data_IF_270373965442
#
_entry.id   IF_270373965442
#
_cell.length_a   1.000
_cell.length_b   1.000
_cell.length_c   1.000
_cell.angle_alpha   90.00
_cell.angle_beta   90.00
_cell.angle_gamma   90.00
#
_symmetry.space_group_name_H-M   'P 1'
#
loop_
_entity.id
_entity.type
_entity.pdbx_description
1 polymer ?
#
# COMPACT_ATOMS: atom_id res chain seq x y z
N UNK A 1 1.45 -17.28 -20.14
CA UNK A 1 1.95 -17.67 -18.47
C UNK A 1 1.36 -16.79 -17.91
N UNK A 2 0.81 -17.57 -16.71
CA UNK A 2 0.15 -16.82 -15.40
C UNK A 2 0.75 -16.09 -14.57
N UNK A 3 0.82 -14.86 -14.79
CA UNK A 3 1.11 -13.65 -13.71
C UNK A 3 1.42 -14.62 -12.23
N UNK A 4 2.57 -14.84 -11.80
CA UNK A 4 1.86 -14.58 -10.23
C UNK A 4 2.26 -13.15 -9.57
N UNK A 5 0.96 -12.84 -9.06
CA UNK A 5 1.34 -11.49 -8.18
C UNK A 5 1.73 -11.43 -6.73
N UNK A 6 1.61 -9.98 -6.83
CA UNK A 6 2.38 -9.77 -5.51
C UNK A 6 1.69 -8.49 -5.14
N UNK A 7 1.91 -8.47 -3.83
CA UNK A 7 0.50 -7.07 -3.52
C UNK A 7 1.79 -5.78 -2.91
N UNK A 8 0.80 -4.26 -2.75
CA UNK A 8 1.25 -3.41 -2.28
C UNK A 8 0.24 -2.79 -1.29
N UNK A 9 0.31 -2.11 -0.38
CA UNK A 9 -0.59 -1.64 0.82
C UNK A 9 -0.19 -0.29 0.36
N UNK A 10 -1.48 0.98 0.27
CA UNK A 10 -1.47 2.14 0.37
C UNK A 10 -1.94 2.56 1.33
N UNK A 11 -2.05 3.46 1.97
CA UNK A 11 -2.46 4.58 2.33
C UNK A 11 -2.50 6.31 2.71
N UNK A 12 -3.15 6.97 3.50
CA UNK A 12 -3.35 8.24 4.07
C UNK A 12 -2.49 7.99 5.30
N UNK A 13 -1.63 9.18 5.03
CA UNK A 13 -1.11 9.57 5.98
C UNK A 13 -1.67 10.53 7.35
N UNK A 14 -1.94 10.81 8.12
CA UNK A 14 -2.30 11.98 9.25
C UNK A 14 -1.45 13.40 8.92
N UNK A 15 -1.90 14.52 8.35
CA UNK A 15 -0.84 15.32 8.26
C UNK A 15 -0.11 15.91 9.70
N UNK A 16 -0.92 15.23 10.92
CA UNK A 16 -0.42 15.62 12.12
C UNK A 16 1.01 14.66 12.95
N UNK A 17 1.02 13.49 11.94
CA UNK A 17 2.05 12.77 12.44
C UNK A 17 3.13 12.01 11.04
N UNK A 18 3.09 13.24 10.38
CA UNK A 18 4.37 13.05 9.05
C UNK A 18 5.34 13.04 9.73
N UNK A 19 6.09 13.41 10.99
CA UNK A 19 7.20 13.13 11.27
C UNK A 19 7.63 11.45 12.04
N UNK A 20 6.71 11.27 12.26
CA UNK A 20 6.61 9.45 12.83
C UNK A 20 6.51 9.08 11.20
N UNK A 21 5.71 9.13 10.67
CA UNK A 21 5.65 8.36 9.26
C UNK A 21 6.84 8.92 8.48
N UNK A 22 7.60 9.92 8.55
CA UNK A 22 9.37 10.16 7.53
C UNK A 22 10.36 8.93 8.55
N UNK A 23 10.30 8.80 9.83
CA UNK A 23 11.28 7.79 10.40
C UNK A 23 10.97 6.60 10.01
N UNK A 24 9.86 5.98 9.58
CA UNK A 24 9.36 4.72 9.73
C UNK A 24 9.71 4.20 8.09
N UNK A 25 9.53 5.20 7.03
CA UNK A 25 9.42 5.04 5.99
C UNK A 25 11.04 5.38 5.46
N UNK A 26 11.61 6.19 6.14
CA UNK A 26 13.33 6.15 6.07
C UNK A 26 13.77 4.77 6.60
N UNK A 27 13.52 4.32 7.47
CA UNK A 27 13.67 2.47 8.18
C UNK A 27 13.10 1.98 7.34
N UNK A 28 11.75 1.44 6.27
CA UNK A 28 11.66 0.87 5.24
C UNK A 28 12.56 0.51 3.78
N UNK A 29 12.76 2.48 3.27
CA UNK A 29 13.49 1.90 2.00
C UNK A 29 15.02 2.52 2.26
N UNK A 30 15.55 2.60 3.22
CA UNK A 30 16.87 3.32 3.50
C UNK A 30 17.00 4.75 2.95
N UNK A 31 15.96 5.40 2.49
CA UNK A 31 15.88 6.40 2.76
C UNK A 31 16.20 7.46 4.22
N UNK A 32 17.29 8.61 3.85
CA UNK A 32 17.36 9.47 5.01
C UNK A 32 15.83 10.64 5.05
N UNK A 33 15.46 10.64 6.25
CA UNK A 33 14.11 11.19 6.60
C UNK A 33 13.70 12.59 5.42
N UNK A 34 15.11 13.20 5.16
CA UNK A 34 14.98 14.71 4.72
C UNK A 34 14.56 14.08 2.85
N UNK A 35 14.59 12.95 2.53
CA UNK A 35 14.57 12.51 1.18
C UNK A 35 13.14 11.66 1.40
N UNK A 36 12.83 11.48 1.96
CA UNK A 36 11.32 11.73 2.49
C UNK A 36 10.09 11.82 2.17
N UNK A 37 11.24 13.38 3.13
CA UNK A 37 10.10 14.70 3.00
C UNK A 37 10.07 15.13 1.86
N UNK A 38 11.18 15.33 1.15
CA UNK A 38 11.16 15.92 -0.22
C UNK A 38 10.34 15.01 -1.64
N UNK A 39 10.25 13.96 -1.42
CA UNK A 39 9.65 12.90 -2.02
C UNK A 39 8.15 12.66 -1.89
N UNK A 40 7.56 12.93 -0.28
CA UNK A 40 6.43 12.40 -0.34
C UNK A 40 5.92 13.53 0.62
N UNK A 41 6.32 14.93 0.84
CA UNK A 41 6.09 15.54 1.83
C UNK A 41 4.84 16.04 1.48
N UNK A 42 4.50 16.55 0.24
CA UNK A 42 3.47 17.31 -0.44
C UNK A 42 2.13 15.86 -0.12
N UNK A 43 2.52 14.90 -0.63
CA UNK A 43 1.73 13.77 -0.90
C UNK A 43 0.76 13.68 0.59
N UNK A 44 1.32 14.08 1.54
CA UNK A 44 0.64 13.62 3.27
C UNK A 44 0.03 15.08 3.60
N UNK A 45 0.32 15.93 3.15
CA UNK A 45 -0.17 17.29 3.23
C UNK A 45 -1.78 17.55 2.05
N UNK A 46 -1.63 16.98 0.96
CA UNK A 46 -2.96 17.13 0.21
C UNK A 46 -3.03 15.56 1.00
N UNK A 47 -2.94 14.81 1.16
CA UNK A 47 -4.12 13.51 1.80
C UNK A 47 -4.16 12.57 0.69
N UNK A 48 -3.07 12.56 0.19
CA UNK A 48 -3.21 11.31 -1.24
C UNK A 48 -2.46 9.97 -0.43
N UNK A 49 -2.96 9.18 -1.31
CA UNK A 49 -2.50 7.19 -0.69
C UNK A 49 -1.05 7.68 -1.26
N UNK A 50 -0.58 6.98 -0.30
CA UNK A 50 0.80 6.79 -0.35
C UNK A 50 1.37 4.97 -0.21
N UNK A 51 2.16 5.02 -1.15
CA UNK A 51 2.56 3.45 -1.05
C UNK A 51 3.85 3.10 0.05
N UNK A 52 2.87 2.28 1.54
CA UNK A 52 3.81 2.26 2.76
C UNK A 52 4.44 1.13 2.55
N UNK A 53 3.80 -0.52 1.74
CA UNK A 53 4.82 -1.74 1.66
C UNK A 53 4.26 -1.78 0.04
N UNK A 54 5.41 -2.77 -0.22
CA UNK A 54 5.05 -3.22 -1.84
C UNK A 54 5.66 -4.93 -1.59
N UNK A 55 5.68 -5.51 -2.43
CA UNK A 55 6.16 -6.66 -2.86
C UNK A 55 6.12 -7.78 -1.87
N UNK A 56 4.76 -7.82 -1.16
CA UNK A 56 4.29 -8.70 -0.40
C UNK A 56 3.52 -10.28 -1.15
N UNK A 57 3.97 -11.38 -0.40
CA UNK A 57 3.20 -12.29 -0.49
C UNK A 57 1.30 -12.15 0.29
N UNK A 58 0.60 -12.79 -0.22
CA UNK A 58 -1.20 -12.09 0.05
C UNK A 58 -0.92 -12.67 1.69
N UNK A 59 -0.02 -13.94 2.63
CA UNK A 59 -0.55 -14.05 4.07
C UNK A 59 0.32 -12.84 4.58
N UNK A 60 1.22 -12.43 3.84
CA UNK A 60 2.28 -10.97 4.76
C UNK A 60 1.40 -9.29 4.69
N UNK A 61 1.22 -9.32 2.94
CA UNK A 61 -0.25 -8.16 3.01
C UNK A 61 -0.96 -8.29 4.13
N UNK A 62 -1.92 -9.30 4.26
CA UNK A 62 -3.22 -9.37 5.34
C UNK A 62 -2.60 -9.03 6.83
N UNK A 63 -1.32 -9.50 6.65
CA UNK A 63 -0.71 -9.76 8.32
C UNK A 63 -0.73 -7.76 8.91
N UNK A 64 0.24 -7.54 7.69
CA UNK A 64 0.47 -5.86 7.49
C UNK A 64 -0.62 -5.31 8.04
N UNK A 65 -1.41 -5.26 6.91
CA UNK A 65 -3.01 -4.45 7.02
C UNK A 65 -3.38 -4.62 8.44
N UNK A 66 -3.22 -5.33 9.10
CA UNK A 66 -3.69 -5.40 10.60
C UNK A 66 -2.55 -4.84 11.66
N UNK A 67 -1.56 -4.76 11.23
CA UNK A 67 -0.38 -4.35 11.68
C UNK A 67 -0.13 -2.50 11.48
N UNK A 68 -0.70 -1.96 10.79
CA UNK A 68 -0.43 -0.27 10.16
C UNK A 68 -0.17 0.46 11.39
N UNK A 69 0.85 1.56 10.89
CA UNK A 69 1.30 2.22 11.91
C UNK A 69 0.46 3.18 12.13
N UNK A 70 -0.25 3.60 13.61
CA UNK A 70 -0.73 4.73 14.12
C UNK A 70 -0.42 5.65 13.65
N UNK A 71 0.62 6.24 12.27
CA UNK A 71 0.07 7.22 11.27
C UNK A 71 -0.71 7.29 10.63
N UNK A 72 -1.09 6.38 10.18
CA UNK A 72 -2.14 5.96 8.96
C UNK A 72 -3.31 6.09 9.60
N UNK A 73 -3.81 7.09 8.36
CA UNK A 73 -5.51 7.72 8.72
C UNK A 73 -6.25 6.32 8.90
N UNK A 74 -7.46 5.99 9.63
CA UNK A 74 -8.07 4.80 10.09
C UNK A 74 -9.21 4.66 8.80
N UNK A 75 -9.36 3.64 8.03
CA UNK A 75 -10.00 3.10 7.21
C UNK A 75 -9.68 3.56 5.76
N UNK A 76 -8.30 4.50 5.74
CA UNK A 76 -7.50 4.52 4.65
C UNK A 76 -6.78 3.53 3.53
N UNK A 77 -6.49 2.63 4.49
CA UNK A 77 -5.63 1.78 3.99
C UNK A 77 -6.45 0.92 2.52
N UNK A 78 -5.79 0.65 1.43
CA UNK A 78 -6.18 0.05 0.49
C UNK A 78 -4.98 -0.94 -0.38
N UNK A 79 -5.72 -2.27 -0.56
CA UNK A 79 -4.56 -3.24 -1.00
C UNK A 79 -4.76 -3.23 -2.62
N UNK A 80 -3.60 -3.19 -3.04
CA UNK A 80 -3.57 -3.67 -4.57
C UNK A 80 -2.50 -5.00 -5.04
N UNK A 81 -2.72 -5.09 -6.54
CA UNK A 81 -1.43 -5.73 -6.87
C UNK A 81 0.04 -4.47 -7.29
N UNK A 82 1.44 -5.02 -6.59
CA UNK A 82 2.02 -4.25 -6.81
C UNK A 82 2.52 -3.23 -8.08
N UNK A 83 1.99 -3.61 -9.40
CA UNK A 83 1.78 -2.88 -10.62
C UNK A 83 1.04 -1.84 -10.74
N UNK A 84 -0.33 -1.42 -9.54
CA UNK A 84 -1.15 -0.74 -9.74
C UNK A 84 -1.14 0.26 -8.65
N UNK A 85 -2.01 1.48 -8.99
CA UNK A 85 -2.32 2.53 -8.19
C UNK A 85 -3.97 2.18 -7.77
N UNK A 86 -4.21 2.30 -6.32
CA UNK A 86 -5.15 2.41 -5.84
C UNK A 86 -5.57 4.02 -6.87
N UNK A 87 -6.36 4.11 -8.00
CA UNK A 87 -6.96 5.18 -8.52
C UNK A 87 -8.65 5.03 -8.49
N UNK A 88 -9.43 5.67 -8.60
CA UNK A 88 -10.75 5.88 -8.90
C UNK A 88 -11.80 5.23 -9.85
N UNK A 89 -10.83 3.84 -10.68
CA UNK A 89 -11.47 2.99 -11.69
C UNK A 89 -11.15 2.05 -11.35
N UNK A 90 -10.41 1.26 -10.48
CA UNK A 90 -9.81 0.05 -10.72
C UNK A 90 -10.91 -0.81 -10.27
N UNK A 91 -11.17 -2.42 -11.20
CA UNK A 91 -12.09 -3.42 -10.35
C UNK A 91 -11.42 -3.51 -9.15
N UNK A 92 -12.92 -3.72 -8.12
CA UNK A 92 -12.51 -4.15 -6.48
C UNK A 92 -13.26 -5.54 -6.87
N UNK A 93 -12.08 -6.60 -6.02
CA UNK A 93 -12.34 -7.76 -5.57
C UNK A 93 -13.48 -7.86 -4.30
N UNK A 94 -14.71 -7.64 -3.69
CA UNK A 94 -15.06 -7.88 -3.14
C UNK A 94 -14.91 -8.94 -1.93
N UNK A 95 -14.78 -9.75 -2.16
CA UNK A 95 -14.29 -11.39 -1.60
C UNK A 95 -12.95 -11.13 -0.40
N UNK A 96 -12.02 -10.28 -1.61
CA UNK A 96 -10.43 -10.25 -1.03
C UNK A 96 -10.00 -9.13 -0.47
N UNK A 97 -11.37 -8.10 -0.46
CA UNK A 97 -11.22 -6.33 -0.92
C UNK A 97 -9.68 -5.70 -0.87
N UNK A 98 -9.30 -6.40 -2.21
CA UNK A 98 -8.52 -6.29 -3.11
C UNK A 98 -8.86 -5.09 -4.54
N UNK A 99 -8.08 -4.46 -4.96
CA UNK A 99 -8.07 -3.60 -5.84
C UNK A 99 -7.07 -4.35 -6.76
N UNK A 100 -7.63 -4.82 -8.03
CA UNK A 100 -7.11 -5.28 -9.55
C UNK A 100 -7.06 -4.92 -10.31
N UNK A 101 -6.20 -5.41 -11.10
CA UNK A 101 -6.38 -4.99 -12.59
C UNK A 101 -7.18 -5.94 -13.55
N UNK A 102 -7.39 -5.53 -14.86
CA UNK A 102 -8.75 -6.35 -15.82
C UNK A 102 -8.65 -7.55 -15.79
N UNK A 103 -7.66 -8.23 -15.12
CA UNK A 103 -7.39 -10.18 -15.13
C UNK A 103 -7.94 -10.52 -14.30
N UNK A 104 -9.00 -10.32 -13.30
CA UNK A 104 -9.58 -10.65 -12.15
C UNK A 104 -8.62 -10.60 -10.92
N UNK A 105 -9.24 -11.04 -9.88
CA UNK A 105 -8.35 -11.06 -8.68
C UNK A 105 -7.71 -12.08 -8.61
N UNK A 106 -5.98 -12.40 -8.05
CA UNK A 106 -5.17 -13.32 -8.34
C UNK A 106 -5.49 -14.57 -7.42
N UNK A 107 -5.96 -13.64 -5.91
CA UNK A 107 -6.42 -14.76 -4.96
C UNK A 107 -7.52 -15.67 -5.44
N UNK A 108 -8.84 -15.47 -6.09
CA UNK A 108 -9.46 -16.09 -6.35
C UNK A 108 -9.06 -17.00 -7.53
N UNK A 109 -8.07 -16.63 -8.20
CA UNK A 109 -7.29 -17.56 -9.27
C UNK A 109 -6.53 -18.34 -9.00
N UNK A 110 -5.99 -18.11 -7.50
CA UNK A 110 -4.49 -18.60 -6.62
C UNK A 110 -3.37 -18.58 -7.21
N UNK A 111 -3.27 -17.41 -7.78
CA UNK A 111 -2.13 -16.94 -8.62
C UNK A 111 -1.25 -15.63 -8.00
N UNK A 112 -0.45 -16.18 -7.00
CA UNK A 112 -0.19 -15.18 -5.95
C UNK A 112 1.04 -15.49 -5.50
N UNK A 113 1.81 -15.13 -5.55
CA UNK A 113 2.92 -14.88 -3.75
C UNK A 113 2.35 -15.25 -2.61
N UNK A 114 2.63 -16.51 -2.07
CA UNK A 114 1.76 -17.34 -0.51
C UNK A 114 2.84 -16.32 0.42
#
# INVERSE_FOLDING_TARGET
MTEIADFAIWAKVRPADKREFRKWMAGQTGWREIDVYSRLGSAVEEGRHIELLKHLGWEDAQTELGQLPAFVEAGSARLTVTSFLPMDSAPYCTIHSLYVWRLGCPVCSNNFIR
#
